data_IF_441904163088
#
_entry.id   IF_441904163088
#
_cell.length_a   1.000
_cell.length_b   1.000
_cell.length_c   1.000
_cell.angle_alpha   90.00
_cell.angle_beta   90.00
_cell.angle_gamma   90.00
#
_symmetry.space_group_name_H-M   'P 1'
#
loop_
_entity.id
_entity.type
_entity.pdbx_description
1 polymer ?
#
# COMPACT_ATOMS: atom_id res chain seq x y z
N UNK A 1 16.64 3.11 -7.71
CA UNK A 1 15.59 3.29 -8.00
C UNK A 1 14.20 2.49 -7.68
N UNK A 2 13.50 2.68 -6.43
CA UNK A 2 12.12 1.80 -5.95
C UNK A 2 11.14 1.91 -7.25
N UNK A 3 11.18 0.85 -8.54
CA UNK A 3 10.10 1.07 -9.36
C UNK A 3 9.29 0.28 -8.62
N UNK A 4 7.94 0.98 -8.35
CA UNK A 4 7.15 0.78 -6.61
C UNK A 4 5.70 0.77 -8.33
N UNK A 5 5.40 -0.61 -8.77
CA UNK A 5 4.78 -1.01 -9.29
C UNK A 5 3.18 -1.50 -7.90
N UNK A 6 2.93 -0.40 -7.43
CA UNK A 6 2.06 -0.19 -6.52
C UNK A 6 0.65 0.10 -6.68
N UNK A 7 -0.60 0.33 -5.85
CA UNK A 7 -1.72 0.60 -6.15
C UNK A 7 -2.14 2.22 -6.25
N UNK A 8 -0.50 3.45 -5.93
CA UNK A 8 -0.38 4.65 -5.67
C UNK A 8 -0.23 5.07 -7.21
N UNK A 9 0.58 4.28 -7.98
CA UNK A 9 0.95 4.97 -8.87
C UNK A 9 0.34 4.06 -9.86
N UNK A 10 -0.70 3.11 -9.99
CA UNK A 10 -1.85 2.86 -10.83
C UNK A 10 -3.28 3.93 -10.79
N UNK A 11 -3.07 4.83 -9.44
CA UNK A 11 -4.31 5.35 -9.27
C UNK A 11 -3.53 7.02 -9.96
N UNK A 12 -2.33 6.77 -10.00
CA UNK A 12 -1.77 8.18 -10.73
C UNK A 12 -1.95 8.41 -11.78
N UNK A 13 -1.58 7.05 -12.63
CA UNK A 13 -1.50 7.05 -14.03
C UNK A 13 -3.37 6.97 -14.61
N UNK A 14 -4.09 6.36 -13.60
CA UNK A 14 -5.85 6.70 -14.01
C UNK A 14 -5.88 7.63 -13.81
N UNK A 15 -5.38 8.69 -12.64
CA UNK A 15 -6.17 10.39 -12.64
C UNK A 15 -5.54 10.79 -13.77
N UNK A 16 -4.27 11.17 -14.62
CA UNK A 16 -3.51 11.61 -15.23
C UNK A 16 -4.52 11.21 -17.24
N UNK A 17 -4.55 9.60 -17.07
CA UNK A 17 -5.83 9.48 -18.24
C UNK A 17 -6.85 10.24 -18.42
N UNK A 18 -7.78 10.34 -17.05
CA UNK A 18 -8.76 11.32 -17.02
C UNK A 18 -8.75 12.58 -17.22
N UNK A 19 -7.45 12.91 -16.92
CA UNK A 19 -6.93 14.64 -17.55
C UNK A 19 -6.52 14.86 -18.72
N UNK A 20 -6.26 13.91 -19.54
CA UNK A 20 -6.13 13.35 -21.07
C UNK A 20 -7.61 13.35 -21.43
N UNK A 21 -8.34 13.17 -21.28
CA UNK A 21 -9.45 12.89 -21.41
C UNK A 21 -10.05 13.90 -21.62
N UNK A 22 -10.22 14.87 -20.58
CA UNK A 22 -10.53 15.89 -20.19
C UNK A 22 -10.31 17.12 -21.26
N UNK A 23 -9.00 17.27 -21.53
CA UNK A 23 -8.09 18.16 -22.43
C UNK A 23 -8.85 18.07 -23.56
N UNK A 24 -9.50 19.61 -24.20
CA UNK A 24 -10.47 19.72 -25.46
C UNK A 24 -9.66 19.89 -26.47
N UNK A 25 -8.12 20.68 -25.68
CA UNK A 25 -7.18 20.58 -27.18
C UNK A 25 -6.31 19.65 -27.84
N UNK A 26 -5.80 18.91 -26.57
CA UNK A 26 -5.20 17.81 -27.35
C UNK A 26 -5.32 16.55 -26.29
N UNK A 27 -7.18 15.83 -26.76
CA UNK A 27 -7.68 14.64 -26.17
C UNK A 27 -6.71 13.41 -26.11
N UNK A 28 -6.56 12.84 -25.41
CA UNK A 28 -5.90 11.36 -25.09
C UNK A 28 -7.24 10.42 -25.86
N UNK A 29 -6.84 9.37 -26.87
CA UNK A 29 -7.66 8.86 -28.29
C UNK A 29 -8.54 7.64 -26.83
N UNK A 30 -9.45 7.58 -27.41
CA UNK A 30 -10.55 6.69 -26.45
C UNK A 30 -10.15 5.41 -26.60
N UNK A 31 -9.95 5.13 -27.26
CA UNK A 31 -9.15 3.08 -27.15
C UNK A 31 -8.17 3.26 -26.88
N UNK A 32 -7.20 3.88 -26.57
CA UNK A 32 -6.02 3.57 -25.97
C UNK A 32 -6.58 3.99 -23.96
N UNK A 33 -7.52 5.15 -24.17
CA UNK A 33 -7.68 4.90 -22.66
C UNK A 33 -8.78 4.41 -21.98
N UNK A 34 -9.37 3.37 -22.86
CA UNK A 34 -9.97 2.08 -22.82
C UNK A 34 -9.25 0.93 -22.46
N UNK A 35 -8.73 0.80 -23.14
CA UNK A 35 -7.28 -0.02 -23.51
C UNK A 35 -6.44 -0.06 -21.77
N UNK A 36 -5.82 1.38 -21.73
CA UNK A 36 -5.74 1.72 -19.97
C UNK A 36 -6.29 0.86 -18.72
N UNK A 37 -8.24 1.26 -18.99
CA UNK A 37 -8.86 0.91 -17.93
C UNK A 37 -8.94 -0.45 -17.50
N UNK A 38 -9.10 -1.09 -18.97
CA UNK A 38 -8.76 -2.48 -19.02
C UNK A 38 -7.94 -3.29 -18.23
N UNK A 39 -6.53 -3.17 -18.50
CA UNK A 39 -5.37 -3.39 -17.75
C UNK A 39 -5.10 -3.22 -16.52
N UNK A 40 -5.81 -1.85 -16.09
CA UNK A 40 -5.90 -1.34 -14.81
C UNK A 40 -6.60 -2.11 -13.91
N UNK A 41 -7.71 -2.84 -14.92
CA UNK A 41 -9.00 -3.71 -14.05
C UNK A 41 -8.71 -5.22 -13.95
N UNK A 42 -7.38 -5.34 -14.72
CA UNK A 42 -7.32 -6.92 -14.59
C UNK A 42 -5.93 -7.04 -12.88
N UNK A 43 -5.21 -6.01 -13.14
CA UNK A 43 -4.17 -5.90 -11.85
C UNK A 43 -5.13 -5.73 -10.63
N UNK A 44 -6.22 -4.52 -10.42
CA UNK A 44 -6.96 -5.13 -9.20
C UNK A 44 -7.59 -6.41 -8.98
N UNK A 45 -7.91 -7.09 -10.09
CA UNK A 45 -8.42 -8.23 -10.21
C UNK A 45 -7.22 -8.91 -9.22
N UNK A 46 -6.14 -9.02 -9.56
CA UNK A 46 -4.70 -9.71 -9.24
C UNK A 46 -4.54 -9.67 -7.69
N UNK A 47 -4.70 -8.28 -7.15
CA UNK A 47 -4.70 -7.34 -5.76
C UNK A 47 -5.31 -8.61 -5.04
N UNK A 48 -7.38 -8.11 -5.67
CA UNK A 48 -8.48 -9.25 -4.77
C UNK A 48 -7.74 -10.29 -4.12
N UNK A 49 -7.11 -11.17 -5.41
CA UNK A 49 -7.04 -12.39 -4.95
C UNK A 49 -6.00 -12.71 -4.33
N UNK A 50 -5.21 -11.56 -4.16
CA UNK A 50 -3.94 -11.58 -2.93
C UNK A 50 -4.25 -11.42 -1.51
N UNK A 51 -5.87 -10.62 -1.52
CA UNK A 51 -6.20 -10.31 -0.29
C UNK A 51 -6.99 -11.51 0.34
N UNK A 52 -7.94 -12.11 -0.76
CA UNK A 52 -8.68 -13.21 -0.56
C UNK A 52 -7.50 -13.84 0.48
N UNK A 53 -6.67 -14.93 -0.55
CA UNK A 53 -5.77 -15.64 -0.10
C UNK A 53 -5.25 -15.26 1.57
N UNK A 54 -4.91 -13.83 1.72
CA UNK A 54 -4.88 -13.65 3.12
C UNK A 54 -5.86 -13.42 3.99
N UNK A 55 -6.88 -13.59 4.07
CA UNK A 55 -7.99 -13.52 4.58
C UNK A 55 -7.79 -14.91 4.62
N UNK A 56 -7.99 -15.94 3.89
CA UNK A 56 -8.12 -17.47 3.80
C UNK A 56 -7.45 -18.18 4.93
N UNK A 57 -5.98 -17.80 4.64
CA UNK A 57 -5.21 -18.42 5.18
C UNK A 57 -4.48 -17.59 6.80
N UNK A 58 -5.48 -16.44 6.77
CA UNK A 58 -4.46 -15.60 8.01
C UNK A 58 -3.30 -15.74 8.35
N UNK A 59 -2.17 -15.25 6.97
CA UNK A 59 -1.31 -14.95 6.36
C UNK A 59 -1.34 -13.04 6.82
N UNK A 60 0.08 -12.16 6.76
CA UNK A 60 -0.43 -10.93 6.97
C UNK A 60 -0.71 -10.08 5.59
N UNK A 61 -1.10 -9.25 6.32
CA UNK A 61 -1.93 -8.47 4.82
C UNK A 61 -1.03 -7.79 3.73
N UNK A 62 0.05 -8.20 4.39
CA UNK A 62 1.72 -7.66 3.20
C UNK A 62 1.29 -8.20 2.25
N UNK A 63 0.61 -7.37 1.34
CA UNK A 63 0.65 -7.96 -0.07
C UNK A 63 1.46 -7.08 -1.16
N UNK A 64 2.40 -8.20 -2.05
CA UNK A 64 3.51 -7.11 -2.94
C UNK A 64 2.60 -5.96 -3.46
N UNK A 65 1.86 -5.83 -3.49
CA UNK A 65 0.77 -5.04 -4.30
C UNK A 65 0.40 -3.89 -3.53
N UNK A 66 -0.12 -3.85 -2.28
CA UNK A 66 -0.32 -3.06 -1.62
C UNK A 66 0.86 -2.82 -0.50
N UNK A 67 1.74 -1.16 -0.57
CA UNK A 67 2.72 -1.13 0.64
C UNK A 67 1.84 -1.26 2.24
N UNK A 68 2.63 -1.67 2.90
CA UNK A 68 2.29 -1.63 4.16
C UNK A 68 2.75 -0.33 4.34
N UNK A 69 2.00 1.02 4.80
CA UNK A 69 2.66 1.76 5.53
C UNK A 69 2.69 1.15 6.38
N UNK A 70 3.31 1.17 6.98
CA UNK A 70 4.67 1.58 8.44
C UNK A 70 4.35 2.70 8.70
N UNK A 71 2.97 3.02 9.59
CA UNK A 71 3.23 3.95 10.51
C UNK A 71 4.05 3.48 11.42
N UNK A 72 5.35 3.81 11.15
CA UNK A 72 6.61 4.23 11.95
C UNK A 72 5.61 4.39 13.20
N UNK A 73 5.64 3.38 14.23
CA UNK A 73 5.35 3.56 15.48
C UNK A 73 6.97 3.29 16.15
N UNK A 74 7.14 4.71 16.36
CA UNK A 74 8.30 5.10 16.74
C UNK A 74 7.88 5.02 18.30
N UNK A 75 7.87 3.71 18.98
CA UNK A 75 8.04 3.35 20.35
C UNK A 75 9.26 4.33 20.94
N UNK A 76 9.06 5.53 21.41
CA UNK A 76 9.97 6.19 21.78
C UNK A 76 9.38 5.97 23.46
N UNK A 77 10.34 5.08 23.95
CA UNK A 77 10.83 4.57 24.93
C UNK A 77 10.48 6.26 25.80
N UNK A 78 9.28 6.08 26.53
CA UNK A 78 9.92 7.26 27.43
C UNK A 78 10.76 7.35 28.53
N UNK A 79 11.56 8.95 27.76
CA UNK A 79 13.10 8.83 28.41
C UNK A 79 12.92 9.43 29.67
N UNK A 80 12.79 8.22 30.39
CA UNK A 80 12.63 8.39 32.17
C UNK A 80 11.96 7.71 32.79
N UNK A 81 11.32 6.49 32.05
CA UNK A 81 10.50 5.33 32.88
C UNK A 81 11.90 4.30 33.38
N UNK A 82 12.42 4.36 34.85
CA UNK A 82 12.57 3.29 35.64
C UNK A 82 12.37 2.12 35.49
N UNK A 83 12.57 1.23 35.27
CA UNK A 83 12.09 -0.44 34.90
C UNK A 83 12.19 -1.12 36.37
N UNK A 84 10.99 -0.94 37.62
CA UNK A 84 11.28 -1.61 38.49
C UNK A 84 11.47 -3.23 38.68
N UNK A 85 12.60 -3.69 38.35
CA UNK A 85 12.87 -5.14 38.44
C UNK A 85 11.89 -5.55 39.70
N UNK A 86 11.12 -5.98 40.18
CA UNK A 86 10.50 -6.47 41.36
C UNK A 86 10.85 -7.98 41.14
N UNK A 87 12.16 -8.38 41.87
CA UNK A 87 12.67 -9.36 42.43
C UNK A 87 14.01 -9.46 42.83
N UNK A 88 14.43 -8.79 42.81
CA UNK A 88 15.92 -8.90 43.74
C UNK A 88 15.42 -8.84 45.13
N UNK A 89 15.56 -9.86 45.63
CA UNK A 89 15.62 -10.51 47.02
C UNK A 89 16.80 -9.79 47.62
N UNK A 90 17.93 -8.95 47.81
CA UNK A 90 18.75 -9.31 48.77
C UNK A 90 19.28 -9.36 49.75
N UNK A 91 19.36 -11.12 50.17
CA UNK A 91 19.25 -11.57 51.33
C UNK A 91 20.26 -10.98 52.17
N UNK A 92 20.41 -10.31 53.43
CA UNK A 92 21.48 -10.11 54.11
C UNK A 92 21.33 -11.00 55.17
#
# INVERSE_FOLDING_TARGET
>A
MSDQNNVDKLRDILFETLGDLKNKENPMDIERAKAISDVAQTIINTAKVEIDHARITGAPHTTRFIAESVAQEQQELPKGGYIHKIGQRHNN
#
